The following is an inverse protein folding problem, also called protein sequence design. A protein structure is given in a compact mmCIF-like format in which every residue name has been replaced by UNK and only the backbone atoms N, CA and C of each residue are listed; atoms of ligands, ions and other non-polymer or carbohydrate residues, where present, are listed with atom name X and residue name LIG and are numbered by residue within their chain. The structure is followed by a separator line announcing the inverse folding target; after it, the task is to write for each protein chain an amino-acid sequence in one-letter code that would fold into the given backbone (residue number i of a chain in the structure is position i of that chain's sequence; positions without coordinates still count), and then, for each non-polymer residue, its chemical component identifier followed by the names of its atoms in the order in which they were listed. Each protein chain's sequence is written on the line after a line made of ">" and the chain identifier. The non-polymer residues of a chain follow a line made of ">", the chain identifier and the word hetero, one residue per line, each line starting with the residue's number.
data_IF_364897275520
#
_entry.id   IF_364897275520
#
_cell.length_a   1.000
_cell.length_b   1.000
_cell.length_c   1.000
_cell.angle_alpha   90.00
_cell.angle_beta   90.00
_cell.angle_gamma   90.00
#
_symmetry.space_group_name_H-M   'P 1'
#
loop_
_entity.id
_entity.type
_entity.pdbx_description
1 polymer ?
#
# COMPACT_ATOMS: atom_id res chain seq x y z
N UNK A 1 -18.43 10.49 -10.88
CA UNK A 1 -16.47 9.70 -10.14
C UNK A 1 -17.54 8.64 -9.36
N UNK A 2 -16.99 7.31 -9.90
CA UNK A 2 -17.82 6.07 -9.27
C UNK A 2 -17.40 5.60 -7.79
N UNK A 3 -18.04 5.43 -7.21
CA UNK A 3 -18.16 4.84 -5.25
C UNK A 3 -17.05 3.81 -5.58
N UNK A 4 -15.92 3.59 -6.21
CA UNK A 4 -14.54 2.84 -6.11
C UNK A 4 -13.59 3.12 -4.92
N UNK A 5 -14.48 2.98 -3.61
CA UNK A 5 -13.07 2.98 -2.60
C UNK A 5 -12.71 1.22 -2.39
N UNK A 6 -10.81 1.84 -2.79
CA UNK A 6 -9.83 1.13 -2.73
C UNK A 6 -10.02 0.35 -1.32
N UNK A 7 -10.25 1.02 -0.40
CA UNK A 7 -10.08 0.95 1.44
C UNK A 7 -11.13 -0.13 1.70
N UNK A 8 -11.77 0.27 1.17
CA UNK A 8 -13.87 -1.06 1.09
C UNK A 8 -13.35 -2.47 0.64
N UNK A 9 -12.87 -2.37 -0.60
CA UNK A 9 -12.49 -3.92 -1.69
C UNK A 9 -11.13 -4.00 -0.34
N UNK A 10 -10.05 -3.41 0.04
CA UNK A 10 -9.20 -4.35 0.38
C UNK A 10 -9.87 -4.46 1.95
N UNK A 11 -10.15 -4.17 2.82
CA UNK A 11 -10.99 -4.58 4.01
C UNK A 11 -11.53 -5.50 3.77
N UNK A 12 -12.69 -6.11 2.69
CA UNK A 12 -13.49 -7.03 2.56
C UNK A 12 -12.70 -8.45 2.45
N UNK A 13 -11.10 -8.20 1.15
CA UNK A 13 -10.93 -9.20 0.76
C UNK A 13 -9.59 -9.55 2.00
N UNK A 14 -9.39 -8.83 2.78
CA UNK A 14 -8.59 -9.02 4.25
C UNK A 14 -9.18 -9.99 4.96
N UNK A 15 -10.38 -9.66 5.11
CA UNK A 15 -11.42 -10.11 5.90
C UNK A 15 -11.59 -11.74 5.62
N UNK A 16 -11.80 -12.01 4.05
CA UNK A 16 -12.12 -12.98 4.14
C UNK A 16 -10.84 -13.79 4.12
N UNK A 17 -9.55 -13.14 3.68
CA UNK A 17 -8.34 -13.97 3.74
C UNK A 17 -8.35 -14.36 5.51
N UNK A 18 -8.65 -13.73 6.43
CA UNK A 18 -8.43 -13.75 7.83
C UNK A 18 -9.28 -14.76 8.43
N UNK A 19 -10.23 -15.37 7.59
CA UNK A 19 -11.25 -16.24 7.89
C UNK A 19 -10.85 -17.48 7.53
N UNK A 20 -10.30 -17.46 6.05
CA UNK A 20 -10.07 -18.84 5.49
C UNK A 20 -8.10 -19.33 5.91
N UNK A 21 -7.55 -18.48 6.64
CA UNK A 21 -6.00 -19.25 6.97
C UNK A 21 -5.55 -18.31 8.50
N UNK A 22 -6.81 -17.40 9.18
CA UNK A 22 -6.51 -16.83 10.50
C UNK A 22 -5.70 -15.46 10.41
N UNK A 23 -4.56 -14.91 11.15
CA UNK A 23 -3.60 -14.11 11.00
C UNK A 23 -3.37 -14.20 9.92
N UNK A 24 -3.73 -13.16 8.61
CA UNK A 24 -2.71 -12.35 7.70
C UNK A 24 -2.06 -11.54 7.83
N UNK A 25 -0.93 -11.01 6.99
CA UNK A 25 -0.06 -9.58 7.35
C UNK A 25 -0.22 -9.24 5.61
N UNK A 26 -0.73 -7.91 5.40
CA UNK A 26 -1.49 -6.96 4.54
C UNK A 26 -0.69 -5.74 4.50
N UNK A 27 0.30 -5.37 2.90
CA UNK A 27 1.22 -5.00 2.69
C UNK A 27 0.53 -4.11 1.39
N UNK A 28 0.12 -2.68 1.67
CA UNK A 28 -0.26 -1.88 0.24
C UNK A 28 0.74 -1.17 0.14
N UNK A 29 0.77 -0.81 -1.69
CA UNK A 29 1.66 0.04 -2.39
C UNK A 29 0.85 1.19 -3.47
N UNK A 30 1.19 2.26 -2.99
CA UNK A 30 0.59 3.47 -3.48
C UNK A 30 1.18 4.44 -3.76
N UNK A 31 1.25 5.40 -4.72
CA UNK A 31 1.60 6.29 -5.63
C UNK A 31 1.00 7.81 -5.16
N UNK A 32 -0.51 7.83 -4.98
CA UNK A 32 -0.59 9.10 -5.02
C UNK A 32 -2.13 9.28 -4.14
N UNK A 33 -2.47 10.27 -3.87
CA UNK A 33 -3.77 10.81 -3.10
C UNK A 33 -4.94 9.18 -3.22
N UNK A 34 -5.32 8.70 -4.12
CA UNK A 34 -6.39 8.31 -4.81
C UNK A 34 -6.38 7.25 -4.04
N UNK A 35 -5.00 6.68 -3.73
CA UNK A 35 -4.40 5.13 -2.73
C UNK A 35 -4.83 5.70 -1.67
N UNK A 36 -4.90 6.52 -0.85
CA UNK A 36 -5.24 7.08 0.48
C UNK A 36 -6.18 6.19 1.26
N UNK A 37 -7.19 5.37 1.21
CA UNK A 37 -7.99 4.50 1.84
C UNK A 37 -7.80 3.04 2.19
N UNK A 38 -6.83 3.07 0.60
CA UNK A 38 -6.08 1.42 0.62
C UNK A 38 -5.10 1.51 1.99
N UNK A 39 -4.48 2.43 1.88
CA UNK A 39 -2.89 2.24 3.08
C UNK A 39 -3.57 2.63 3.93
N UNK A 40 -4.54 3.66 4.34
CA UNK A 40 -4.67 3.23 5.82
C UNK A 40 -5.67 2.24 6.06
N UNK A 41 -5.87 0.94 5.08
CA UNK A 41 -6.76 0.29 6.05
C UNK A 41 -5.56 -1.39 6.17
N UNK A 42 -4.39 -1.19 5.31
CA UNK A 42 -3.23 -2.26 5.42
C UNK A 42 -2.48 -2.19 6.35
N UNK A 43 -2.34 -3.62 6.97
CA UNK A 43 -0.68 -3.38 8.07
C UNK A 43 0.44 -2.73 7.87
N UNK A 44 0.72 -2.67 6.63
CA UNK A 44 2.12 -2.07 5.89
C UNK A 44 1.60 -1.62 5.08
N UNK A 45 1.19 -0.09 5.41
CA UNK A 45 1.68 0.82 3.94
C UNK A 45 2.78 1.47 3.70
N UNK A 46 2.98 1.24 2.35
CA UNK A 46 4.12 1.95 0.87
C UNK A 46 4.02 3.04 0.23
N UNK A 47 4.46 3.87 0.28
CA UNK A 47 4.55 5.19 -0.79
C UNK A 47 5.32 5.08 -1.42
N UNK A 48 5.92 4.52 -2.84
CA UNK A 48 6.48 4.71 -3.93
C UNK A 48 6.41 6.50 -4.42
N UNK A 49 7.52 6.73 -5.23
CA UNK A 49 7.95 7.79 -5.99
C UNK A 49 6.97 7.66 -7.09
N UNK A 50 6.12 9.07 -7.29
CA UNK A 50 5.74 9.24 -8.47
C UNK A 50 7.00 10.04 -9.03
N UNK A 51 6.16 10.21 -10.53
CA UNK A 51 7.42 10.40 -12.04
C UNK A 51 7.85 11.56 -12.10
N UNK A 52 7.83 12.35 -11.36
CA UNK A 52 8.51 13.75 -10.81
C UNK A 52 9.62 13.24 -9.45
N UNK A 53 10.06 11.89 -9.13
CA UNK A 53 10.57 11.45 -8.24
C UNK A 53 10.64 11.99 -6.41
N UNK A 54 9.41 12.97 -6.46
CA UNK A 54 8.61 12.82 -5.58
C UNK A 54 7.22 12.05 -4.61
N UNK A 55 7.36 11.99 -3.01
CA UNK A 55 6.06 11.21 -2.64
C UNK A 55 4.99 12.02 -2.64
N UNK A 56 3.79 11.53 -2.83
CA UNK A 56 2.54 11.98 -2.29
C UNK A 56 2.22 12.61 -0.38
N UNK A 57 1.77 13.82 -0.42
CA UNK A 57 1.18 14.45 0.86
C UNK A 57 0.36 13.88 1.74
N UNK A 58 0.48 12.78 1.71
CA UNK A 58 -0.33 11.78 2.36
C UNK A 58 0.26 11.42 4.23
N UNK A 59 -0.62 11.66 4.94
CA UNK A 59 -0.69 11.47 6.42
C UNK A 59 -1.60 9.97 6.38
N UNK A 60 -0.46 9.01 6.64
CA UNK A 60 -1.21 7.68 7.36
C UNK A 60 -0.26 7.01 8.12
N UNK A 61 -0.49 6.62 9.43
CA UNK A 61 0.06 6.47 10.17
C UNK A 61 0.79 4.56 9.75
N UNK A 62 2.38 4.78 9.97
CA UNK A 62 3.64 3.91 9.74
C UNK A 62 3.80 4.12 8.40
N UNK A 63 3.43 4.87 7.32
CA UNK A 63 3.96 4.83 6.24
C UNK A 63 5.07 5.02 6.18
N UNK A 64 5.73 3.90 5.00
CA UNK A 64 7.15 3.98 4.62
C UNK A 64 7.07 4.44 3.12
N UNK A 65 8.26 5.29 3.02
CA UNK A 65 8.25 5.84 1.94
C UNK A 65 9.52 5.09 1.33
N UNK A 66 9.61 4.85 -0.30
CA UNK A 66 10.26 3.84 -0.70
C UNK A 66 10.58 4.67 -2.14
N UNK A 67 12.35 4.81 -2.02
CA UNK A 67 12.71 5.43 -3.58
C UNK A 67 12.15 4.54 -4.74
N UNK A 68 12.18 4.97 -5.87
CA UNK A 68 11.42 4.78 -7.04
C UNK A 68 10.63 4.71 -8.02
N UNK A 69 10.15 4.61 -8.97
CA UNK A 69 9.09 4.87 -9.39
C UNK A 69 8.64 3.55 -9.56
N UNK A 70 6.39 3.85 -9.33
CA UNK A 70 6.44 2.33 -10.11
C UNK A 70 7.06 1.37 -9.92
N UNK A 71 7.31 0.43 -10.81
CA UNK A 71 8.03 -0.89 -11.24
C UNK A 71 9.10 -1.21 -10.25
N UNK A 72 9.88 -0.02 -9.98
CA UNK A 72 11.40 0.12 -9.51
C UNK A 72 11.29 0.35 -8.01
N UNK A 73 9.93 0.92 -7.69
CA UNK A 73 9.86 1.29 -5.76
C UNK A 73 9.13 0.20 -5.66
N UNK A 74 8.42 -0.61 -6.32
CA UNK A 74 7.50 -2.13 -6.15
C UNK A 74 9.26 -3.20 -5.80
N UNK A 75 10.14 -2.99 -6.56
CA UNK A 75 11.18 -4.06 -6.32
C UNK A 75 11.71 -3.82 -5.38
N UNK A 76 12.33 -2.83 -4.89
CA UNK A 76 12.81 -2.53 -3.93
C UNK A 76 12.08 -2.75 -2.53
N UNK A 77 10.54 -2.02 -3.07
CA UNK A 77 9.74 -2.70 -1.55
C UNK A 77 9.91 -4.34 -1.37
N UNK A 78 10.16 -5.09 -2.41
CA UNK A 78 10.03 -7.01 -1.47
C UNK A 78 11.64 -6.93 -1.32
N UNK A 79 12.24 -6.26 -1.81
CA UNK A 79 13.67 -5.91 -1.28
C UNK A 79 13.99 -5.74 0.49
N UNK A 80 13.38 -5.13 0.75
CA UNK A 80 13.22 -4.21 2.18
C UNK A 80 12.06 -5.25 2.90
N UNK A 81 11.23 -5.73 2.32
CA UNK A 81 10.53 -6.56 3.60
C UNK A 81 11.08 -8.17 3.49
N UNK A 82 11.43 -8.30 2.45
CA UNK A 82 11.46 -9.92 2.33
C UNK A 82 13.77 -10.41 1.97
N UNK A 83 14.11 -9.15 1.62
CA UNK A 83 15.64 -9.25 0.54
C UNK A 83 16.50 -9.75 2.03
N UNK A 84 16.38 -10.47 2.97
CA UNK A 84 17.32 -11.11 3.99
C UNK A 84 18.28 -11.51 3.85
#
# INVERSE_FOLDING_TARGET
>A
MGDNDKGKAVKIVTGLYREMWGEIETIGLGDSLNDLPMLSTVDIPILVQKRDYTWENIDVSNLRRIQGIGPEGWSRTIKEIFGG
#
